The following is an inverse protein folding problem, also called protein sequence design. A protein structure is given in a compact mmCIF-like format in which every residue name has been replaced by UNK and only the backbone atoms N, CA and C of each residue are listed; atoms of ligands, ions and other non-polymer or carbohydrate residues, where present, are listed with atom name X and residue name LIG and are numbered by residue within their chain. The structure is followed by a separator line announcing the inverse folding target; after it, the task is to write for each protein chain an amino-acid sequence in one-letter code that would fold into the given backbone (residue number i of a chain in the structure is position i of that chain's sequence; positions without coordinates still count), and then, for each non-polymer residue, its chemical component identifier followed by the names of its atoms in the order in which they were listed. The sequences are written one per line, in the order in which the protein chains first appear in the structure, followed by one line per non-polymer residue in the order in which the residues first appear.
data_IF_552491979642
#
_entry.id   IF_552491979642
#
_cell.length_a   1.000
_cell.length_b   1.000
_cell.length_c   1.000
_cell.angle_alpha   90.00
_cell.angle_beta   90.00
_cell.angle_gamma   90.00
#
_symmetry.space_group_name_H-M   'P 1'
#
loop_
_entity.id
_entity.type
_entity.pdbx_description
1 polymer ?
#
# COMPACT_ATOMS: atom_id res chain seq x y z
N UNK A 1 11.73 26.02 -6.64
CA UNK A 1 12.10 24.67 -5.58
C UNK A 1 11.29 23.97 -6.56
N UNK A 2 11.44 22.93 -7.62
CA UNK A 2 10.24 22.01 -7.80
C UNK A 2 9.67 20.94 -7.52
N UNK A 3 8.13 20.59 -7.84
CA UNK A 3 7.78 19.62 -6.90
C UNK A 3 8.42 18.35 -7.04
N UNK A 4 8.93 17.91 -7.38
CA UNK A 4 9.84 16.67 -7.70
C UNK A 4 11.33 16.67 -6.29
N UNK A 5 11.76 17.73 -6.08
CA UNK A 5 12.67 18.07 -5.12
C UNK A 5 11.83 17.70 -3.65
N UNK A 6 10.74 18.28 -3.08
CA UNK A 6 9.88 17.89 -2.07
C UNK A 6 10.02 16.21 -2.11
N UNK A 7 9.75 15.31 -2.76
CA UNK A 7 9.77 13.66 -2.82
C UNK A 7 10.98 13.33 -2.11
N UNK A 8 12.25 13.65 -3.11
CA UNK A 8 13.77 14.00 -2.62
C UNK A 8 13.93 13.98 -1.27
N UNK A 9 13.69 15.32 -0.81
CA UNK A 9 13.74 15.55 0.84
C UNK A 9 13.05 14.35 1.82
N UNK A 10 11.93 14.64 1.19
CA UNK A 10 11.15 12.99 2.27
C UNK A 10 11.73 12.12 2.28
N UNK A 11 12.09 11.38 1.31
CA UNK A 11 12.95 10.14 1.08
C UNK A 11 14.43 10.48 1.70
N UNK A 12 15.09 11.21 1.31
CA UNK A 12 16.40 11.07 2.48
C UNK A 12 15.58 11.46 3.56
N UNK A 13 15.08 12.23 4.21
CA UNK A 13 14.64 12.32 6.01
C UNK A 13 14.30 10.77 6.26
N UNK A 14 13.52 10.11 5.66
CA UNK A 14 12.95 8.36 5.88
C UNK A 14 14.22 7.83 5.96
N UNK A 15 15.18 8.17 5.20
CA UNK A 15 16.75 7.14 5.23
C UNK A 15 17.33 7.41 6.34
N UNK A 16 17.46 8.87 6.65
CA UNK A 16 18.58 9.18 7.71
C UNK A 16 17.68 8.77 9.18
N UNK A 17 16.47 8.78 9.21
CA UNK A 17 15.56 8.64 10.19
C UNK A 17 15.46 6.94 10.56
N UNK A 18 16.45 5.91 9.50
CA UNK A 18 16.32 4.68 9.68
C UNK A 18 15.03 4.24 9.33
N UNK A 19 13.83 5.26 9.03
CA UNK A 19 12.49 4.86 9.13
C UNK A 19 11.78 3.49 7.62
N UNK A 20 13.61 3.08 7.61
CA UNK A 20 13.00 1.89 6.15
C UNK A 20 12.51 0.35 6.30
N UNK A 21 11.66 0.33 7.54
CA UNK A 21 10.70 -0.83 8.49
C UNK A 21 8.91 0.06 8.03
N UNK A 22 9.03 1.24 7.24
CA UNK A 22 7.62 1.11 6.84
C UNK A 22 7.66 0.90 5.52
N UNK A 23 8.91 0.90 4.98
CA UNK A 23 8.76 0.34 2.93
C UNK A 23 7.77 -0.95 3.18
N UNK A 24 8.19 -2.00 3.80
CA UNK A 24 7.45 -3.59 3.82
C UNK A 24 6.19 -3.14 4.36
N UNK A 25 5.82 -2.60 5.20
CA UNK A 25 3.73 -2.48 5.89
C UNK A 25 3.38 -1.71 4.54
N UNK A 26 3.86 -0.81 4.15
CA UNK A 26 3.34 0.26 2.89
C UNK A 26 3.05 -1.04 1.84
N UNK A 27 4.11 -1.50 1.50
CA UNK A 27 4.07 -2.92 0.15
C UNK A 27 2.72 -3.85 0.53
N UNK A 28 2.73 -4.33 1.71
CA UNK A 28 1.73 -5.15 2.36
C UNK A 28 0.29 -3.90 2.11
N UNK A 29 0.49 -2.68 2.11
CA UNK A 29 -1.16 -2.33 2.38
C UNK A 29 -1.33 -2.21 0.68
N UNK A 30 -0.29 -1.99 0.20
CA UNK A 30 -0.79 -1.34 -1.60
C UNK A 30 -1.07 -3.07 -1.93
N UNK A 31 -0.69 -4.32 -1.67
CA UNK A 31 -0.56 -5.23 -2.61
C UNK A 31 -2.27 -5.53 -1.89
N UNK A 32 -2.53 -5.38 -0.34
CA UNK A 32 -3.75 -5.99 -0.03
C UNK A 32 -4.96 -5.01 -0.97
N UNK A 33 -4.74 -3.99 -0.60
CA UNK A 33 -5.80 -3.12 -1.54
C UNK A 33 -5.86 -3.46 -2.59
N UNK A 34 -4.68 -3.34 -3.90
CA UNK A 34 -4.89 -4.08 -4.93
C UNK A 34 -5.90 -5.34 -5.80
N UNK A 35 -5.29 -6.23 -4.08
CA UNK A 35 -6.09 -7.56 -4.40
C UNK A 35 -7.35 -7.31 -4.14
N UNK A 36 -7.85 -6.61 -3.38
CA UNK A 36 -9.24 -6.23 -2.95
C UNK A 36 -10.18 -5.80 -3.88
N UNK A 37 -9.48 -4.83 -4.43
CA UNK A 37 -9.79 -4.08 -5.98
C UNK A 37 -10.34 -5.02 -7.13
N UNK A 38 -8.83 -6.03 -7.44
CA UNK A 38 -9.63 -6.88 -8.11
C UNK A 38 -10.51 -7.98 -7.52
N UNK A 39 -10.19 -8.17 -6.48
CA UNK A 39 -11.90 -8.84 -6.54
C UNK A 39 -13.10 -8.58 -5.81
N UNK A 40 -13.11 -7.13 -5.85
CA UNK A 40 -14.24 -6.58 -5.40
C UNK A 40 -15.51 -7.28 -6.75
N UNK A 41 -15.30 -7.38 -7.69
CA UNK A 41 -16.15 -8.07 -8.89
C UNK A 41 -16.20 -9.56 -8.59
N UNK A 42 -15.13 -10.32 -7.85
CA UNK A 42 -15.64 -11.86 -7.93
C UNK A 42 -16.60 -12.67 -7.08
N UNK A 43 -16.76 -13.33 -8.32
CA UNK A 43 -17.95 -13.94 -8.51
C UNK A 43 -17.95 -14.62 -6.30
N UNK A 44 -17.11 -14.93 -5.73
CA UNK A 44 -16.80 -15.74 -5.06
C UNK A 44 -17.31 -14.66 -3.54
N UNK A 45 -17.37 -13.50 -3.43
CA UNK A 45 -18.09 -12.54 -2.89
C UNK A 45 -19.09 -13.15 -2.27
N UNK A 46 -20.18 -13.36 -3.05
CA UNK A 46 -21.19 -14.03 -2.38
C UNK A 46 -21.59 -15.09 -1.41
N UNK A 47 -20.29 -16.09 -1.62
CA UNK A 47 -20.33 -17.39 -1.28
C UNK A 47 -19.09 -16.97 -0.09
N UNK A 48 -18.92 -15.87 0.22
CA UNK A 48 -17.98 -16.11 1.37
C UNK A 48 -19.16 -15.56 2.40
N UNK A 49 -20.20 -14.38 2.18
CA UNK A 49 -21.51 -14.29 3.13
C UNK A 49 -22.99 -15.67 3.19
N UNK A 50 -22.75 -16.79 2.33
CA UNK A 50 -23.86 -17.39 2.12
C UNK A 50 -22.80 -18.71 3.10
N UNK A 51 -21.54 -18.97 3.62
CA UNK A 51 -21.22 -19.57 4.06
C UNK A 51 -21.15 -19.31 5.78
N UNK A 52 -21.29 -18.58 6.14
CA UNK A 52 -21.38 -17.48 7.73
C UNK A 52 -22.25 -16.96 8.05
#
# INVERSE_FOLDING_TARGET
MSKLSILAEFWEFMRVRKKWWLAPIMFILLALSLIIVLTEGSALAPFIYSLF
#
